data_IF_427068725388
#
_entry.id   IF_427068725388
#
_cell.length_a   1.000
_cell.length_b   1.000
_cell.length_c   1.000
_cell.angle_alpha   90.00
_cell.angle_beta   90.00
_cell.angle_gamma   90.00
#
_symmetry.space_group_name_H-M   'P 1'
#
loop_
_entity.id
_entity.type
_entity.pdbx_description
1 polymer ?
#
# COMPACT_ATOMS: atom_id res chain seq x y z
N UNK A 1 -2.77 25.78 -28.37
CA UNK A 1 -3.79 24.50 -27.54
C UNK A 1 -3.11 23.17 -27.45
N UNK A 2 -2.79 22.59 -28.76
CA UNK A 2 -2.19 20.81 -28.57
C UNK A 2 -1.83 20.64 -26.88
N UNK A 3 -0.27 21.73 -26.77
CA UNK A 3 0.59 21.54 -25.95
C UNK A 3 0.34 21.08 -24.61
N UNK A 4 -0.70 22.22 -24.11
CA UNK A 4 -1.21 22.07 -22.59
C UNK A 4 -2.21 20.95 -22.58
N UNK A 5 -3.05 20.29 -24.05
CA UNK A 5 -3.43 19.24 -23.56
C UNK A 5 -2.30 17.72 -23.41
N UNK A 6 -1.20 18.08 -23.96
CA UNK A 6 -0.33 16.82 -23.70
C UNK A 6 0.20 16.75 -22.68
N UNK A 7 0.45 17.86 -21.89
CA UNK A 7 1.21 18.16 -20.40
C UNK A 7 -0.02 17.23 -19.45
N UNK A 8 -1.36 17.87 -19.70
CA UNK A 8 -2.02 17.32 -18.64
C UNK A 8 -2.30 15.61 -18.72
N UNK A 9 -2.60 15.26 -20.10
CA UNK A 9 -2.80 14.00 -20.09
C UNK A 9 -1.24 13.11 -19.97
N UNK A 10 -0.33 13.59 -19.25
CA UNK A 10 0.57 12.70 -19.00
C UNK A 10 1.32 13.11 -17.74
N UNK A 11 0.24 14.08 -16.99
CA UNK A 11 0.39 14.46 -15.60
C UNK A 11 -0.75 13.28 -14.83
N UNK A 12 -1.82 13.55 -15.96
CA UNK A 12 -3.10 12.50 -15.12
C UNK A 12 -2.70 11.01 -15.07
N UNK A 13 -1.74 10.45 -16.26
CA UNK A 13 -1.28 9.26 -16.58
C UNK A 13 0.03 8.42 -15.49
N UNK A 14 0.50 9.86 -14.78
CA UNK A 14 1.19 9.87 -13.80
C UNK A 14 0.95 9.58 -12.33
N UNK A 15 -0.21 10.54 -12.16
CA UNK A 15 -0.87 10.34 -10.82
C UNK A 15 -1.78 9.18 -11.14
N UNK A 16 -2.63 8.73 -12.12
CA UNK A 16 -3.00 7.52 -12.39
C UNK A 16 -1.84 6.07 -11.60
N UNK A 17 -0.69 6.31 -12.36
CA UNK A 17 0.31 5.26 -11.93
C UNK A 17 0.64 5.20 -10.81
N UNK A 18 1.02 6.46 -9.73
CA UNK A 18 1.42 6.49 -8.29
C UNK A 18 0.18 5.69 -7.66
N UNK A 19 -1.01 5.49 -7.38
CA UNK A 19 -2.27 5.44 -7.16
C UNK A 19 -2.31 4.18 -6.99
N UNK A 20 -2.04 3.44 -8.60
CA UNK A 20 -2.38 2.27 -8.52
C UNK A 20 -1.12 1.26 -8.09
N UNK A 21 0.16 2.02 -7.79
CA UNK A 21 1.39 1.21 -7.13
C UNK A 21 0.75 0.99 -5.68
N UNK A 22 0.30 2.27 -4.90
CA UNK A 22 -0.38 2.33 -3.72
C UNK A 22 -1.23 1.17 -3.27
N UNK A 23 -1.92 1.28 -4.25
CA UNK A 23 -3.28 0.50 -3.95
C UNK A 23 -2.29 -0.82 -4.10
N UNK A 24 -1.99 -1.37 -4.93
CA UNK A 24 -1.22 -2.75 -5.14
C UNK A 24 -0.55 -3.00 -3.91
N UNK A 25 0.02 -2.37 -3.23
CA UNK A 25 1.26 -2.44 -2.33
C UNK A 25 -0.07 -2.67 -0.88
N UNK A 26 -1.35 -2.18 -0.83
CA UNK A 26 -1.72 -1.77 0.34
C UNK A 26 -2.98 -3.40 -0.15
N UNK A 27 -2.96 -4.18 -1.39
CA UNK A 27 -3.58 -5.18 -1.86
C UNK A 27 -4.76 -5.29 -1.98
N UNK A 28 -5.31 -3.63 -1.95
CA UNK A 28 -6.67 -3.38 -2.50
C UNK A 28 -6.95 -4.06 -4.10
N UNK A 29 -7.38 -4.94 -4.80
CA UNK A 29 -7.71 -5.54 -6.24
C UNK A 29 -8.76 -4.47 -6.40
N UNK A 30 -8.46 -3.94 -7.50
CA UNK A 30 -9.29 -3.50 -9.07
C UNK A 30 -10.92 -2.97 -8.44
N UNK A 31 -10.90 -2.30 -7.71
CA UNK A 31 -12.56 -1.28 -7.79
C UNK A 31 -12.43 -0.17 -7.55
N UNK A 32 -11.28 0.43 -7.37
CA UNK A 32 -11.03 2.09 -7.30
C UNK A 32 -12.55 2.75 -7.71
N UNK A 33 -12.71 2.17 -8.64
CA UNK A 33 -14.34 3.05 -9.48
C UNK A 33 -15.33 2.82 -8.90
N UNK A 34 -15.69 1.60 -7.89
CA UNK A 34 -16.33 1.10 -7.22
C UNK A 34 -16.82 1.56 -6.07
N UNK A 35 -15.57 2.02 -5.37
CA UNK A 35 -15.75 2.75 -4.02
C UNK A 35 -15.62 4.28 -4.13
N UNK A 36 -14.81 4.77 -5.42
CA UNK A 36 -15.15 6.14 -5.60
C UNK A 36 -16.49 7.12 -5.89
N UNK A 37 -16.83 5.65 -6.75
CA UNK A 37 -18.99 6.11 -6.52
C UNK A 37 -19.44 6.07 -5.57
N UNK A 38 -19.19 4.77 -4.15
CA UNK A 38 -19.54 5.04 -3.10
C UNK A 38 -19.69 6.60 -2.33
N UNK A 39 -18.40 6.45 -2.25
CA UNK A 39 -18.09 7.82 -1.43
C UNK A 39 -18.36 8.51 -1.76
N UNK A 40 -18.44 9.02 -3.64
CA UNK A 40 -19.48 10.06 -4.11
C UNK A 40 -20.59 10.22 -3.72
N UNK A 41 -21.46 8.69 -3.48
CA UNK A 41 -22.76 8.53 -3.89
C UNK A 41 -23.34 8.98 -2.34
N UNK A 42 -22.84 8.68 -1.29
CA UNK A 42 -22.62 8.70 0.53
C UNK A 42 -22.47 10.11 0.64
N UNK A 43 -21.24 11.31 -0.11
CA UNK A 43 -21.39 12.17 0.21
C UNK A 43 -22.45 13.56 -0.37
N UNK A 44 -23.13 12.88 -1.75
CA UNK A 44 -24.24 13.05 -1.97
C UNK A 44 -25.54 13.54 -1.43
N UNK A 45 -25.49 12.26 -0.76
CA UNK A 45 -26.69 11.77 -0.15
C UNK A 45 -26.87 12.72 1.40
N UNK A 46 -25.58 12.63 2.62
CA UNK A 46 -25.10 13.55 3.46
C UNK A 46 -25.68 14.77 3.43
N UNK A 47 -24.84 15.53 1.65
CA UNK A 47 -24.91 17.21 1.30
C UNK A 47 -26.48 17.03 1.21
N UNK A 48 -27.26 16.54 0.49
CA UNK A 48 -28.80 16.51 0.91
C UNK A 48 -29.37 16.44 1.76
N UNK A 49 -29.48 15.52 2.69
CA UNK A 49 -29.81 15.51 4.26
C UNK A 49 -29.96 16.84 4.94
N UNK A 50 -28.28 17.15 4.92
CA UNK A 50 -28.07 18.74 5.22
C UNK A 50 -28.67 20.03 4.37
N UNK A 51 -28.91 19.92 3.25
CA UNK A 51 -29.67 20.54 2.85
C UNK A 51 -31.16 20.87 3.17
N UNK A 52 -32.11 19.64 3.09
CA UNK A 52 -33.08 19.63 3.48
C UNK A 52 -33.74 20.16 5.32
N UNK A 53 -32.48 19.98 6.14
CA UNK A 53 -32.27 20.57 7.19
C UNK A 53 -32.67 21.98 7.74
N UNK A 54 -31.59 22.51 6.40
CA UNK A 54 -31.45 24.55 6.58
C UNK A 54 -32.30 24.75 5.89
N UNK A 55 -33.05 23.86 5.20
CA UNK A 55 -34.31 24.50 4.56
C UNK A 55 -35.40 24.69 5.50
N UNK A 56 -35.46 23.53 6.36
CA UNK A 56 -36.51 23.46 7.06
C UNK A 56 -36.17 24.51 8.37
N UNK A 57 -34.71 24.75 8.70
CA UNK A 57 -34.73 25.79 9.43
C UNK A 57 -34.70 26.83 9.54
N UNK A 58 -34.80 27.73 8.11
CA UNK A 58 -34.90 28.88 7.84
C UNK A 58 -36.51 28.96 7.32
N UNK A 59 -37.43 28.01 6.78
CA UNK A 59 -38.60 28.19 7.11
C UNK A 59 -39.35 28.64 8.44
N UNK A 60 -39.04 28.21 9.43
CA UNK A 60 -39.23 28.58 10.89
C UNK A 60 -38.66 30.02 11.28
N UNK A 61 -37.67 30.68 10.59
CA UNK A 61 -37.43 31.93 11.65
C UNK A 61 -38.18 32.93 10.35
N UNK A 62 -38.87 33.58 10.01
CA UNK A 62 -39.68 34.14 9.28
C UNK A 62 -38.98 35.37 9.63
N UNK A 63 -37.82 36.56 9.32
CA UNK A 63 -37.26 37.36 9.57
C UNK A 63 -36.59 38.28 9.11
N UNK A 64 -35.82 37.40 7.75
CA UNK A 64 -34.82 37.90 6.83
C UNK A 64 -35.75 37.60 5.40
N UNK A 65 -35.10 38.86 4.72
CA UNK A 65 -35.33 38.74 2.96
C UNK A 65 -34.76 37.88 2.44
N UNK A 66 -35.47 36.97 1.44
CA UNK A 66 -35.54 35.82 1.03
C UNK A 66 -34.41 35.71 0.30
N UNK A 67 -34.26 36.40 -0.58
CA UNK A 67 -32.65 36.54 -1.23
C UNK A 67 -31.46 36.08 -0.25
N UNK A 68 -31.54 37.02 0.69
CA UNK A 68 -30.21 36.81 1.50
C UNK A 68 -30.06 35.36 2.18
N UNK A 69 -31.41 34.83 2.55
CA UNK A 69 -31.62 33.80 3.33
C UNK A 69 -31.28 32.45 2.09
N UNK A 70 -31.59 32.63 0.47
CA UNK A 70 -30.82 31.74 -0.07
C UNK A 70 -28.92 32.16 -0.17
N UNK A 71 -28.76 32.90 -0.18
CA UNK A 71 -27.54 33.31 -0.49
C UNK A 71 -26.40 32.87 0.35
N UNK A 72 -26.96 32.80 1.58
CA UNK A 72 -26.17 32.39 2.83
C UNK A 72 -26.40 30.80 3.08
N UNK A 73 -27.47 30.26 2.56
CA UNK A 73 -27.85 28.73 2.54
C UNK A 73 -26.97 28.06 1.54
N UNK A 74 -26.75 28.81 -0.07
CA UNK A 74 -25.80 28.12 -0.51
C UNK A 74 -24.20 28.10 -0.30
N UNK A 75 -23.58 29.41 -0.07
CA UNK A 75 -22.76 29.75 1.00
C UNK A 75 -21.90 28.53 1.72
N UNK A 76 -23.08 28.38 2.59
CA UNK A 76 -22.61 27.16 3.57
C UNK A 76 -22.73 26.10 3.15
N UNK A 77 -23.54 25.71 2.32
CA UNK A 77 -24.15 24.44 1.05
C UNK A 77 -22.57 24.18 0.53
N UNK A 78 -21.96 25.37 -0.09
CA UNK A 78 -20.73 24.47 -0.39
C UNK A 78 -19.27 24.64 0.07
N UNK A 79 -19.64 25.14 1.34
CA UNK A 79 -18.30 25.20 1.75
C UNK A 79 -18.88 23.72 3.21
N UNK A 80 -20.03 22.94 3.02
CA UNK A 80 -20.02 21.91 3.76
C UNK A 80 -19.63 20.69 2.53
N UNK A 81 -19.80 21.16 1.79
CA UNK A 81 -19.55 19.95 0.50
C UNK A 81 -17.90 19.54 0.49
N UNK A 82 -16.94 21.09 0.62
CA UNK A 82 -15.92 20.97 -0.15
C UNK A 82 -15.40 20.45 1.44
N UNK A 83 -15.44 20.79 2.94
CA UNK A 83 -15.19 20.09 3.67
C UNK A 83 -15.36 18.56 3.95
N UNK A 84 -16.31 18.34 3.54
CA UNK A 84 -17.33 16.55 3.53
C UNK A 84 -15.97 16.16 2.23
N UNK A 85 -15.70 16.35 0.85
CA UNK A 85 -15.17 16.09 0.21
C UNK A 85 -13.54 15.86 0.33
N UNK A 86 -12.97 17.02 1.37
CA UNK A 86 -11.35 16.83 1.60
C UNK A 86 -11.41 15.70 2.93
N UNK A 87 -12.11 15.86 4.11
CA UNK A 87 -12.55 14.63 4.58
C UNK A 87 -11.96 13.83 4.34
N UNK A 88 -13.34 13.21 3.51
CA UNK A 88 -13.47 11.84 2.47
C UNK A 88 -12.04 11.52 2.60
N UNK A 89 -11.39 12.26 2.02
CA UNK A 89 -10.41 12.00 0.97
C UNK A 89 -8.89 11.93 1.65
N UNK A 90 -9.13 12.46 2.94
CA UNK A 90 -8.00 12.16 3.97
C UNK A 90 -8.32 11.03 4.92
N UNK A 91 -9.27 10.77 5.29
CA UNK A 91 -9.58 9.45 5.52
C UNK A 91 -9.50 7.97 4.77
N UNK A 92 -9.40 8.44 3.06
CA UNK A 92 -8.87 7.21 2.32
C UNK A 92 -7.49 7.14 2.51
N UNK A 93 -7.17 8.45 2.46
CA UNK A 93 -5.28 8.45 2.46
C UNK A 93 -4.66 7.91 3.53
N UNK A 94 -5.06 7.97 4.66
CA UNK A 94 -4.66 7.79 6.13
C UNK A 94 -5.18 6.14 6.27
N UNK A 95 -6.02 5.64 5.36
CA UNK A 95 -7.19 4.24 5.81
C UNK A 95 -5.57 3.69 4.80
N UNK A 96 -5.45 4.17 3.88
CA UNK A 96 -4.54 3.29 2.35
C UNK A 96 -3.08 2.91 3.40
N UNK A 97 -2.48 3.83 4.00
CA UNK A 97 -1.16 4.49 4.85
C UNK A 97 -1.14 3.46 5.84
N UNK A 98 -2.02 3.03 6.32
CA UNK A 98 -2.57 1.98 7.80
C UNK A 98 -2.43 0.85 7.39
N UNK A 99 -2.89 0.47 5.62
CA UNK A 99 -2.80 -0.96 5.21
C UNK A 99 -1.95 -1.26 4.67
N UNK A 100 -0.82 -0.35 4.35
CA UNK A 100 0.30 -0.40 3.54
C UNK A 100 1.49 -0.74 5.15
N UNK A 101 1.25 -0.11 6.18
CA UNK A 101 2.04 -0.05 7.20
C UNK A 101 1.92 -1.27 7.77
N UNK A 102 0.88 -1.85 8.17
CA UNK A 102 0.12 -3.33 8.80
C UNK A 102 0.95 -4.47 7.67
N UNK A 103 1.05 -4.38 6.34
CA UNK A 103 1.51 -5.34 5.82
C UNK A 103 3.04 -5.16 5.32
N UNK A 104 3.41 -3.90 5.60
CA UNK A 104 4.87 -4.26 5.83
C UNK A 104 5.59 -4.90 7.12
N UNK A 105 5.09 -4.47 8.03
CA UNK A 105 4.88 -4.72 9.34
C UNK A 105 4.86 -6.50 9.66
N UNK A 106 3.88 -6.82 8.80
CA UNK A 106 3.26 -8.33 8.89
C UNK A 106 4.58 -9.25 8.31
N UNK A 107 4.94 -8.54 7.10
CA UNK A 107 6.64 -8.97 6.67
C UNK A 107 7.80 -8.89 6.90
N UNK A 108 8.07 -8.40 7.90
CA UNK A 108 9.08 -7.75 8.70
C UNK A 108 9.26 -8.68 9.76
N UNK A 109 8.16 -9.08 10.59
CA UNK A 109 7.66 -9.88 11.75
C UNK A 109 8.16 -11.71 11.31
N UNK A 110 7.58 -12.02 9.84
CA UNK A 110 8.10 -13.70 9.79
C UNK A 110 9.35 -13.35 8.69
N UNK A 111 10.12 -12.57 8.44
CA UNK A 111 11.24 -12.62 7.49
C UNK A 111 11.99 -13.37 8.11
N UNK A 112 12.29 -13.44 9.41
CA UNK A 112 13.66 -14.00 9.74
C UNK A 112 13.25 -15.62 9.90
N UNK A 113 11.77 -16.13 10.35
CA UNK A 113 11.87 -17.49 10.40
C UNK A 113 12.07 -18.12 8.85
N UNK A 114 11.35 -17.32 7.99
CA UNK A 114 11.68 -17.35 6.21
C UNK A 114 12.87 -17.44 6.10
N UNK A 115 13.93 -16.94 6.58
CA UNK A 115 14.88 -16.60 6.68
C UNK A 115 15.65 -18.29 6.82
N UNK A 116 15.37 -18.59 8.08
CA UNK A 116 15.84 -19.44 8.62
C UNK A 116 15.43 -21.25 7.69
N UNK A 117 14.26 -20.81 7.35
CA UNK A 117 13.77 -21.77 6.67
C UNK A 117 14.41 -22.17 5.40
N UNK A 118 15.04 -21.37 4.86
CA UNK A 118 15.55 -21.27 3.66
C UNK A 118 16.82 -21.23 3.82
N UNK A 119 17.47 -21.38 4.56
CA UNK A 119 18.84 -21.37 4.99
C UNK A 119 19.22 -23.06 5.25
N UNK A 120 18.00 -23.06 5.63
CA UNK A 120 18.13 -24.85 6.32
C UNK A 120 18.08 -25.63 5.19
N UNK A 121 17.20 -25.45 4.55
CA UNK A 121 16.81 -25.99 2.56
C UNK A 121 17.81 -25.66 1.88
N UNK A 122 18.85 -24.92 2.01
CA UNK A 122 20.44 -24.37 1.21
C UNK A 122 21.02 -25.49 1.79
N UNK A 123 21.38 -25.60 2.82
CA UNK A 123 22.13 -26.19 3.94
C UNK A 123 22.10 -27.96 3.34
N UNK A 124 20.83 -28.38 2.87
CA UNK A 124 20.21 -29.55 2.54
C UNK A 124 20.62 -29.89 1.09
N UNK A 125 21.40 -28.54 0.80
CA UNK A 125 21.90 -28.99 -1.28
C UNK A 125 20.65 -28.44 -1.98
N UNK A 126 19.87 -27.88 -1.56
CA UNK A 126 18.70 -26.78 -2.82
C UNK A 126 19.31 -25.53 -3.31
N UNK A 127 19.02 -25.61 -4.90
CA UNK A 127 19.12 -23.84 -4.69
C UNK A 127 18.56 -23.45 -4.38
N UNK A 128 19.44 -22.09 -4.57
CA UNK A 128 18.24 -20.56 -3.73
C UNK A 128 16.61 -20.37 -4.21
N UNK A 129 16.99 -20.46 -5.08
CA UNK A 129 14.95 -20.85 -5.81
C UNK A 129 14.73 -21.48 -5.52
N UNK A 130 14.66 -22.75 -5.14
CA UNK A 130 14.16 -23.81 -4.85
C UNK A 130 13.81 -23.68 -3.00
N UNK A 131 15.11 -23.78 -2.38
CA UNK A 131 15.19 -22.84 -1.38
C UNK A 131 14.39 -22.03 -0.28
N UNK A 132 13.93 -21.06 -1.47
CA UNK A 132 12.90 -19.98 -0.86
C UNK A 132 11.44 -20.52 -1.23
N UNK A 133 11.24 -21.52 -2.26
CA UNK A 133 9.89 -21.81 -2.49
C UNK A 133 9.75 -23.12 -1.14
N UNK A 134 10.08 -23.46 -1.13
CA UNK A 134 10.19 -24.84 -0.08
C UNK A 134 10.31 -24.05 1.35
N UNK A 135 10.62 -22.87 1.32
CA UNK A 135 10.70 -22.27 3.10
C UNK A 135 9.18 -21.35 3.08
N UNK A 136 8.85 -21.28 1.89
CA UNK A 136 6.63 -20.84 2.39
C UNK A 136 5.87 -21.80 2.59
N UNK A 137 5.43 -20.59 3.77
CA UNK A 137 4.53 -21.61 5.12
C UNK A 137 3.09 -20.48 5.04
N UNK A 138 2.24 -21.45 4.78
CA UNK A 138 0.72 -20.72 5.13
C UNK A 138 0.86 -19.99 5.91
N UNK A 139 1.25 -19.57 6.94
CA UNK A 139 1.53 -18.92 8.69
C UNK A 139 2.25 -17.58 7.74
N UNK A 140 3.22 -17.52 6.79
CA UNK A 140 3.95 -16.35 6.25
C UNK A 140 2.80 -15.28 5.28
N UNK A 141 1.82 -15.49 5.61
CA UNK A 141 0.41 -14.68 4.64
C UNK A 141 0.81 -13.84 3.77
N UNK A 142 1.60 -12.57 3.74
CA UNK A 142 1.87 -11.75 3.07
C UNK A 142 2.97 -11.89 2.16
N UNK A 143 4.06 -11.88 3.16
CA UNK A 143 5.36 -12.59 2.52
C UNK A 143 5.21 -13.88 1.69
N UNK A 144 5.00 -14.93 2.23
CA UNK A 144 3.93 -16.09 1.25
C UNK A 144 3.44 -15.94 -0.38
N UNK A 145 2.49 -14.82 -0.22
CA UNK A 145 2.43 -14.16 -1.88
C UNK A 145 2.92 -13.32 -2.56
N UNK A 146 4.04 -12.76 -1.71
CA UNK A 146 5.08 -12.12 -2.49
C UNK A 146 5.90 -12.98 -2.61
N UNK A 147 6.45 -14.56 -2.45
CA UNK A 147 7.43 -14.89 -2.76
C UNK A 147 6.39 -16.00 -3.58
N UNK A 148 5.88 -16.16 -3.91
CA UNK A 148 5.09 -16.89 -4.99
C UNK A 148 5.10 -16.06 -6.28
N UNK A 149 5.08 -15.06 -5.79
CA UNK A 149 5.24 -13.86 -7.01
C UNK A 149 6.33 -14.35 -7.82
N UNK A 150 7.57 -13.76 -7.04
CA UNK A 150 9.01 -13.45 -7.16
C UNK A 150 9.23 -15.03 -7.81
N UNK A 151 8.47 -16.25 -7.45
CA UNK A 151 8.91 -17.27 -7.98
C UNK A 151 8.17 -17.69 -9.46
N UNK A 152 7.26 -17.49 -10.08
CA UNK A 152 6.01 -16.84 -10.94
C UNK A 152 6.92 -15.83 -12.32
N UNK A 153 7.82 -15.18 -11.66
CA UNK A 153 8.63 -14.49 -12.22
C UNK A 153 10.06 -14.84 -13.11
N UNK A 154 10.62 -15.59 -11.59
CA UNK A 154 11.58 -16.43 -12.20
C UNK A 154 11.38 -17.54 -12.90
N UNK A 155 10.54 -18.17 -12.90
CA UNK A 155 9.57 -19.58 -13.74
C UNK A 155 9.62 -18.67 -15.19
N UNK A 156 9.41 -17.69 -15.32
CA UNK A 156 8.70 -16.63 -16.70
C UNK A 156 10.48 -16.01 -16.97
N UNK A 157 11.54 -16.64 -16.50
CA UNK A 157 13.07 -16.20 -17.25
C UNK A 157 13.48 -14.89 -16.26
N UNK A 158 12.49 -14.35 -15.65
CA UNK A 158 13.36 -13.18 -14.93
C UNK A 158 14.59 -13.47 -13.94
N UNK A 159 15.62 -12.80 -13.59
CA UNK A 159 16.69 -13.01 -12.49
C UNK A 159 16.12 -12.97 -11.33
N UNK A 160 16.41 -13.96 -10.67
CA UNK A 160 16.34 -13.76 -9.09
C UNK A 160 16.29 -12.83 -8.27
N UNK A 161 17.37 -12.17 -8.28
CA UNK A 161 18.03 -11.29 -7.61
C UNK A 161 17.37 -9.38 -7.92
N UNK A 162 16.62 -9.67 -9.22
CA UNK A 162 16.00 -8.82 -9.82
C UNK A 162 14.46 -8.39 -9.36
N UNK A 163 14.14 -9.69 -9.69
CA UNK A 163 12.91 -10.05 -8.72
C UNK A 163 12.62 -10.00 -7.59
N UNK A 164 13.87 -10.15 -6.61
CA UNK A 164 13.57 -10.01 -5.33
C UNK A 164 14.30 -7.82 -5.14
N UNK A 165 14.49 -7.81 -5.40
CA UNK A 165 15.05 -6.33 -5.40
C UNK A 165 13.43 -5.43 -5.96
N UNK A 166 12.78 -5.81 -6.79
CA UNK A 166 11.50 -5.44 -7.14
C UNK A 166 10.41 -6.18 -5.78
N UNK A 167 10.63 -6.49 -4.99
CA UNK A 167 9.96 -6.80 -4.17
C UNK A 167 10.14 -6.29 -2.92
N UNK A 168 11.51 -6.08 -2.46
CA UNK A 168 12.02 -5.29 -1.61
C UNK A 168 11.65 -4.12 -1.46
N UNK A 169 11.58 -3.44 -3.13
CA UNK A 169 11.22 -1.78 -2.94
C UNK A 169 10.07 -1.44 -3.42
N UNK A 170 9.21 -2.62 -2.97
CA UNK A 170 7.72 -2.20 -2.89
C UNK A 170 7.04 -2.04 -1.73
N UNK A 171 7.45 -2.34 -0.75
CA UNK A 171 7.06 -1.80 0.66
C UNK A 171 7.59 -0.75 1.70
N UNK A 172 8.80 -0.49 0.62
CA UNK A 172 9.36 0.81 1.42
C UNK A 172 9.71 0.34 2.64
N UNK A 173 10.39 -0.78 3.64
CA UNK A 173 11.23 -1.54 4.29
C UNK A 173 12.47 -1.49 4.24
N UNK A 174 13.10 -0.83 5.27
CA UNK A 174 14.76 -0.70 5.20
C UNK A 174 14.99 -2.44 5.69
N UNK A 175 14.62 -3.20 6.75
CA UNK A 175 14.66 -4.05 7.06
C UNK A 175 14.89 -5.19 5.44
N UNK A 176 13.68 -5.15 4.92
CA UNK A 176 13.74 -5.70 3.44
C UNK A 176 14.31 -5.73 2.39
N UNK A 177 15.22 -4.11 2.21
CA UNK A 177 15.93 -3.98 1.00
C UNK A 177 17.78 -4.11 1.70
N UNK A 178 17.99 -4.06 2.81
CA UNK A 178 19.11 -4.65 3.23
C UNK A 178 19.35 -6.17 3.07
N UNK A 179 18.45 -6.96 3.58
CA UNK A 179 18.54 -8.18 3.72
C UNK A 179 18.26 -8.68 2.12
N UNK A 180 18.03 -8.28 1.62
CA UNK A 180 17.77 -8.33 -0.06
C UNK A 180 18.77 -7.78 -0.80
N UNK A 181 19.58 -7.46 -0.78
CA UNK A 181 20.59 -6.87 -0.95
C UNK A 181 21.64 -7.39 -0.49
N UNK A 182 21.89 -7.63 0.58
CA UNK A 182 22.55 -8.80 1.12
C UNK A 182 22.67 -10.09 0.63
N UNK A 183 21.28 -10.86 0.53
CA UNK A 183 20.42 -11.81 -0.28
C UNK A 183 21.09 -11.97 -1.69
N UNK A 184 21.26 -11.28 -2.53
CA UNK A 184 21.26 -10.66 -3.67
C UNK A 184 23.45 -10.65 -4.10
N UNK A 185 24.39 -9.87 -2.99
CA UNK A 185 25.42 -9.84 -3.00
C UNK A 185 25.75 -11.25 -2.48
N UNK A 186 25.03 -11.89 -1.72
CA UNK A 186 26.00 -13.33 -1.12
C UNK A 186 25.73 -14.34 -2.32
N UNK A 187 24.84 -14.52 -3.22
CA UNK A 187 24.51 -15.02 -4.64
C UNK A 187 25.58 -15.36 -5.34
N UNK A 188 25.58 -13.60 -5.78
CA UNK A 188 26.87 -13.13 -6.68
C UNK A 188 28.60 -13.86 -6.28
N UNK A 189 28.53 -13.43 -4.78
CA UNK A 189 30.30 -14.39 -4.35
C UNK A 189 30.25 -15.22 -4.16
N UNK A 190 29.44 -16.12 -4.67
CA UNK A 190 29.08 -17.69 -4.79
C UNK A 190 29.78 -18.15 -3.15
N UNK A 191 29.44 -17.36 -1.86
CA UNK A 191 29.79 -17.88 -0.65
C UNK A 191 29.11 -18.95 -0.12
N UNK A 192 29.27 -19.33 1.41
CA UNK A 192 28.21 -19.83 1.93
C UNK A 192 26.97 -19.11 2.34
N UNK A 193 25.93 -19.45 1.36
CA UNK A 193 24.43 -18.28 1.23
C UNK A 193 23.67 -18.76 2.41
N UNK A 194 23.92 -19.90 3.22
CA UNK A 194 22.90 -20.69 4.00
C UNK A 194 23.29 -20.32 5.31
N UNK A 195 24.77 -20.20 5.24
CA UNK A 195 25.04 -19.08 6.75
C UNK A 195 25.03 -17.58 7.00
N UNK A 196 24.76 -16.98 5.69
CA UNK A 196 24.97 -16.08 5.56
C UNK A 196 23.54 -15.47 6.24
N UNK A 197 22.30 -16.33 5.18
CA UNK A 197 20.80 -16.31 5.55
C UNK A 197 20.35 -16.42 7.11
N UNK A 198 21.26 -17.09 7.62
CA UNK A 198 21.14 -17.40 9.13
C UNK A 198 21.65 -15.76 10.16
N UNK A 199 22.90 -15.67 9.46
CA UNK A 199 23.44 -14.21 10.08
C UNK A 199 22.40 -13.37 9.83
N UNK A 200 21.70 -13.08 8.68
CA UNK A 200 20.66 -11.76 8.61
C UNK A 200 19.52 -12.07 9.13
N UNK A 201 19.31 -13.22 9.19
CA UNK A 201 17.67 -13.69 9.89
C UNK A 201 18.11 -13.41 11.68
N UNK A 202 19.07 -13.78 12.23
CA UNK A 202 19.29 -13.42 13.68
C UNK A 202 19.93 -11.89 13.77
N UNK A 203 20.30 -10.99 13.29
CA UNK A 203 20.46 -9.58 13.22
C UNK A 203 19.29 -8.93 13.25
N UNK A 204 17.63 -9.21 12.02
CA UNK A 204 16.21 -9.00 12.27
C UNK A 204 16.24 -9.07 13.35
N UNK A 205 16.08 -9.99 13.91
CA UNK A 205 15.61 -10.73 15.36
C UNK A 205 16.03 -9.90 16.74
N UNK A 206 17.45 -9.29 16.77
CA UNK A 206 17.87 -8.35 17.29
C UNK A 206 17.53 -7.13 17.28
N UNK A 207 17.72 -6.72 16.29
CA UNK A 207 16.87 -5.17 16.24
C UNK A 207 16.01 -5.19 16.85
N UNK A 208 14.98 -5.98 16.43
CA UNK A 208 13.42 -6.41 16.66
C UNK A 208 13.60 -6.23 17.95
N UNK A 209 14.20 -6.59 18.93
CA UNK A 209 14.64 -6.72 19.89
C UNK A 209 14.43 -5.25 20.66
N UNK A 210 15.49 -5.05 20.27
CA UNK A 210 16.35 -3.38 20.82
C UNK A 210 15.20 -2.84 20.78
N UNK A 211 13.83 -2.44 19.68
CA UNK A 211 13.17 -1.82 19.54
C UNK A 211 11.97 -1.98 20.66
N UNK A 212 11.85 -3.17 20.91
CA UNK A 212 10.49 -3.17 21.90
C UNK A 212 10.75 -2.65 23.61
N UNK A 213 12.06 -2.65 23.78
CA UNK A 213 12.57 -2.13 25.09
C UNK A 213 12.49 -0.48 24.85
#
# INVERSE_FOLDING_TARGET
MKSKKKVVKKEKKKSTKILRRYMDVAGVKSETGRIAKIIFNVCIFLNLVFSGYLIWFFIQHKGYPILYIIGLTLMIWTLAFLALVFFVWLFFFVFMDFKIFHRRKSIEEVLPDFLHFTATNIRAGMTVEKAMWFAVRPRFGVLAKEIETVAKEVMSGSDLGDSLERFATKYNSNVLKRSVNLIVEGMDAGGEIGNLLTKIATHIEEVRLMKKE
#
